data_IF_296377098243
#
_entry.id   IF_296377098243
#
_cell.length_a   1.000
_cell.length_b   1.000
_cell.length_c   1.000
_cell.angle_alpha   90.00
_cell.angle_beta   90.00
_cell.angle_gamma   90.00
#
_symmetry.space_group_name_H-M   'P 1'
#
loop_
_entity.id
_entity.type
_entity.pdbx_description
1 polymer ?
#
# COMPACT_ATOMS: atom_id res chain seq x y z
N UNK A 1 28.69 5.60 7.08
CA UNK A 1 28.29 7.35 7.06
C UNK A 1 27.11 7.56 5.82
N UNK A 2 27.91 6.72 4.72
CA UNK A 2 27.22 6.63 3.34
C UNK A 2 25.78 6.01 3.44
N UNK A 3 25.22 4.91 4.41
CA UNK A 3 24.10 4.53 4.20
C UNK A 3 22.38 5.04 4.91
N UNK A 4 23.49 5.77 6.04
CA UNK A 4 22.66 6.88 6.50
C UNK A 4 21.73 8.03 6.00
N UNK A 5 22.70 8.73 4.92
CA UNK A 5 21.86 9.57 4.24
C UNK A 5 21.13 8.78 2.75
N UNK A 6 21.69 7.50 2.08
CA UNK A 6 20.63 7.07 1.42
C UNK A 6 19.66 6.94 2.28
N UNK A 7 19.34 6.30 3.25
CA UNK A 7 17.68 5.64 3.76
C UNK A 7 17.23 7.17 4.17
N UNK A 8 17.88 7.85 4.70
CA UNK A 8 17.06 9.24 4.75
C UNK A 8 16.57 10.07 3.81
N UNK A 9 17.26 10.19 2.87
CA UNK A 9 16.84 10.55 1.89
C UNK A 9 15.68 9.47 0.98
N UNK A 10 15.95 8.03 1.13
CA UNK A 10 14.58 7.23 0.66
C UNK A 10 13.44 7.38 1.57
N UNK A 11 13.08 8.11 2.88
CA UNK A 11 12.52 8.23 3.37
C UNK A 11 11.82 9.21 3.26
N UNK A 12 12.91 10.63 3.16
CA UNK A 12 12.06 11.97 2.58
C UNK A 12 11.37 11.57 0.94
N UNK A 13 11.58 10.99 0.26
CA UNK A 13 10.98 10.94 -0.92
C UNK A 13 10.04 9.98 -0.63
N UNK A 14 9.70 9.07 0.21
CA UNK A 14 8.46 8.27 0.02
C UNK A 14 7.48 9.27 1.19
N UNK A 15 8.05 10.18 1.77
CA UNK A 15 7.10 10.91 2.77
C UNK A 15 6.36 11.95 1.90
N UNK A 16 7.03 12.23 0.99
CA UNK A 16 7.18 13.40 0.03
C UNK A 16 5.98 12.79 -1.07
N UNK A 17 5.89 11.79 -1.47
CA UNK A 17 5.49 11.08 -2.54
C UNK A 17 3.50 10.38 -1.37
N UNK A 18 3.56 9.79 -0.29
CA UNK A 18 2.58 10.03 0.61
C UNK A 18 1.80 10.97 0.88
N UNK A 19 2.69 12.51 1.33
CA UNK A 19 1.59 13.58 1.08
C UNK A 19 1.35 14.18 -0.30
N UNK A 20 1.70 13.85 -1.09
CA UNK A 20 1.49 14.06 -3.04
C UNK A 20 0.37 13.95 -3.29
N UNK A 21 0.18 12.03 -2.64
CA UNK A 21 -0.94 11.01 -2.99
C UNK A 21 -2.24 11.62 -1.72
N UNK A 22 -1.69 12.24 -0.58
CA UNK A 22 -2.72 12.82 0.52
C UNK A 22 -3.27 14.14 0.06
N UNK A 23 -2.51 15.12 -0.94
CA UNK A 23 -3.49 16.41 -1.27
C UNK A 23 -3.79 16.28 -2.23
N UNK A 24 -3.68 15.30 -3.40
CA UNK A 24 -4.40 14.46 -4.58
C UNK A 24 -6.08 13.94 -3.94
N UNK A 25 -5.83 13.23 -3.03
CA UNK A 25 -6.71 12.88 -2.34
C UNK A 25 -7.95 13.60 -1.40
N UNK A 26 -6.79 14.99 -1.25
CA UNK A 26 -7.67 16.18 -0.20
C UNK A 26 -8.48 16.89 -1.65
N UNK A 27 -7.80 17.02 -2.85
CA UNK A 27 -8.37 18.07 -3.92
C UNK A 27 -9.13 17.18 -4.80
N UNK A 28 -9.46 16.09 -4.73
CA UNK A 28 -10.77 15.19 -5.22
C UNK A 28 -12.08 15.10 -3.90
N UNK A 29 -11.59 15.64 -2.21
CA UNK A 29 -12.52 15.63 -1.99
C UNK A 29 -13.14 17.00 -1.86
N UNK A 30 -12.40 18.31 -2.31
CA UNK A 30 -13.02 19.66 -1.96
C UNK A 30 -14.39 19.83 -2.49
N UNK A 31 -15.19 20.39 -1.69
CA UNK A 31 -16.95 20.25 -2.01
C UNK A 31 -16.54 21.22 -3.66
N UNK A 32 -17.43 21.53 -4.44
CA UNK A 32 -17.76 22.17 -5.63
C UNK A 32 -17.70 23.72 -5.32
N UNK A 33 -17.37 24.44 -5.44
CA UNK A 33 -17.73 25.71 -4.52
C UNK A 33 -19.00 26.46 -5.41
N UNK A 34 -19.88 26.97 -4.86
CA UNK A 34 -21.17 26.93 -5.72
C UNK A 34 -20.94 28.28 -6.47
N UNK A 35 -21.49 27.95 -7.59
CA UNK A 35 -21.13 29.39 -8.79
C UNK A 35 -21.74 30.52 -8.24
N UNK A 36 -20.61 31.44 -7.98
CA UNK A 36 -21.40 32.88 -7.79
C UNK A 36 -20.21 34.05 -7.24
N UNK A 37 -19.02 33.20 -6.85
CA UNK A 37 -18.08 33.98 -6.07
C UNK A 37 -17.05 34.90 -7.09
N UNK A 38 -17.19 35.72 -7.49
CA UNK A 38 -16.41 36.64 -8.57
C UNK A 38 -15.00 37.33 -7.59
N UNK A 39 -13.89 36.62 -8.25
CA UNK A 39 -12.54 36.55 -7.70
C UNK A 39 -12.85 37.97 -8.26
N UNK A 40 -11.96 39.39 -7.24
CA UNK A 40 -10.79 40.62 -7.90
C UNK A 40 -9.91 40.25 -7.76
N UNK A 41 -9.11 39.48 -8.76
CA UNK A 41 -7.80 39.86 -8.89
C UNK A 41 -7.47 39.34 -10.84
N UNK A 42 -6.55 40.45 -11.33
CA UNK A 42 -6.47 41.51 -12.18
C UNK A 42 -5.17 39.83 -13.08
N UNK A 43 -6.21 39.09 -14.10
CA UNK A 43 -5.23 38.13 -14.15
C UNK A 43 -4.40 38.48 -15.35
N UNK A 44 -4.53 39.77 -16.31
CA UNK A 44 -4.04 40.42 -17.53
C UNK A 44 -2.39 40.55 -17.44
N UNK A 45 -1.84 40.78 -16.20
CA UNK A 45 -0.09 40.84 -16.42
C UNK A 45 0.66 39.60 -16.44
N UNK A 46 -0.26 38.40 -15.65
CA UNK A 46 0.98 37.39 -15.64
C UNK A 46 1.16 36.39 -16.36
N UNK A 47 0.01 36.53 -18.03
CA UNK A 47 0.00 35.97 -19.05
C UNK A 47 0.63 36.32 -20.36
N UNK A 48 1.07 37.30 -19.84
CA UNK A 48 2.32 38.05 -21.55
C UNK A 48 3.57 37.22 -21.01
N UNK A 49 4.08 37.10 -19.60
CA UNK A 49 5.44 36.90 -19.31
C UNK A 49 5.46 35.18 -19.69
N UNK A 50 4.39 34.14 -19.92
CA UNK A 50 4.50 33.26 -19.95
C UNK A 50 4.87 32.85 -21.38
N UNK A 51 3.86 33.82 -22.27
CA UNK A 51 3.64 33.87 -23.88
C UNK A 51 5.37 34.06 -24.20
N UNK A 52 5.95 35.01 -23.49
CA UNK A 52 7.02 35.74 -24.38
C UNK A 52 8.19 34.57 -24.02
N UNK A 53 8.02 33.89 -22.83
CA UNK A 53 9.10 32.92 -22.57
C UNK A 53 9.24 31.44 -23.30
N UNK A 54 7.50 31.28 -23.88
CA UNK A 54 8.03 30.37 -25.24
C UNK A 54 7.86 30.62 -26.55
N UNK A 55 7.95 31.66 -27.26
CA UNK A 55 7.92 32.32 -28.32
C UNK A 55 10.09 32.69 -28.56
N UNK A 56 10.62 32.93 -27.71
CA UNK A 56 11.68 32.59 -27.52
C UNK A 56 12.26 31.39 -27.55
N UNK A 57 11.86 30.55 -26.71
CA UNK A 57 12.04 29.02 -27.06
C UNK A 57 12.20 28.23 -28.55
N UNK A 58 10.75 29.00 -29.16
CA UNK A 58 10.69 28.41 -30.46
C UNK A 58 11.60 28.72 -31.92
N UNK A 59 12.28 29.85 -31.33
CA UNK A 59 12.75 30.78 -32.19
C UNK A 59 15.04 30.37 -32.53
N UNK A 60 15.22 29.43 -31.40
CA UNK A 60 16.31 29.04 -30.87
C UNK A 60 17.17 28.02 -31.73
N UNK A 61 16.24 26.51 -32.46
CA UNK A 61 16.76 25.60 -32.12
C UNK A 61 16.49 25.10 -33.48
N UNK A 62 16.15 25.26 -34.33
CA UNK A 62 15.46 24.19 -35.75
C UNK A 62 16.37 23.64 -36.77
N UNK A 63 17.80 24.27 -36.68
CA UNK A 63 18.66 23.66 -37.69
C UNK A 63 19.73 22.35 -37.51
N UNK A 64 18.99 21.56 -36.49
CA UNK A 64 19.98 20.15 -36.24
C UNK A 64 19.24 18.83 -35.94
N UNK A 65 18.82 18.74 -36.57
CA UNK A 65 17.45 17.35 -36.13
C UNK A 65 17.86 15.72 -36.72
N UNK A 66 18.97 15.69 -37.37
CA UNK A 66 19.23 14.58 -37.93
C UNK A 66 20.46 13.89 -37.48
N UNK A 67 21.18 14.32 -36.88
CA UNK A 67 22.56 13.81 -36.35
C UNK A 67 22.82 13.14 -35.35
N UNK A 68 21.65 13.70 -33.80
CA UNK A 68 22.07 13.69 -32.61
C UNK A 68 20.94 12.50 -31.90
N UNK A 69 20.37 11.95 -32.77
CA UNK A 69 19.38 10.96 -32.31
C UNK A 69 19.89 9.56 -31.32
N UNK A 70 21.05 8.95 -32.38
CA UNK A 70 21.76 7.66 -31.89
C UNK A 70 22.55 7.48 -30.42
N UNK A 71 22.90 8.79 -30.06
CA UNK A 71 24.01 8.98 -29.04
C UNK A 71 22.94 9.46 -28.25
N UNK A 72 22.00 10.29 -27.69
CA UNK A 72 20.97 10.87 -27.30
C UNK A 72 20.08 9.91 -26.38
N UNK A 73 19.75 8.73 -27.40
CA UNK A 73 18.83 7.51 -27.47
C UNK A 73 19.72 6.90 -26.62
N UNK A 74 20.90 6.26 -26.73
CA UNK A 74 21.58 5.68 -26.06
C UNK A 74 21.77 6.05 -24.40
N UNK A 75 22.03 7.03 -23.98
CA UNK A 75 22.29 7.63 -22.75
C UNK A 75 20.89 7.60 -22.13
N UNK A 76 19.80 7.89 -22.71
CA UNK A 76 18.59 7.76 -22.22
C UNK A 76 17.80 6.36 -22.00
N UNK A 77 18.61 5.66 -22.57
CA UNK A 77 18.19 4.55 -21.91
C UNK A 77 19.32 3.78 -20.58
N UNK A 78 20.44 4.32 -20.80
CA UNK A 78 21.27 3.68 -19.39
C UNK A 78 20.45 4.38 -18.33
N UNK A 79 20.23 6.05 -18.66
CA UNK A 79 19.55 6.43 -17.79
C UNK A 79 18.07 5.86 -17.09
N UNK A 80 16.98 5.35 -17.79
CA UNK A 80 15.64 4.96 -17.32
C UNK A 80 16.31 3.62 -16.98
N UNK A 81 17.06 2.73 -17.21
CA UNK A 81 17.62 1.45 -16.94
C UNK A 81 18.35 1.38 -15.55
N UNK A 82 18.84 2.09 -15.17
CA UNK A 82 19.33 2.60 -13.85
C UNK A 82 18.28 3.36 -12.94
N UNK A 83 17.16 3.87 -13.02
CA UNK A 83 15.73 4.15 -12.43
C UNK A 83 15.06 2.82 -12.43
N UNK A 84 14.99 2.40 -13.46
CA UNK A 84 14.24 1.16 -13.17
C UNK A 84 15.29 0.17 -12.00
N UNK A 85 16.42 0.34 -12.09
CA UNK A 85 17.24 -1.19 -11.57
C UNK A 85 17.10 -0.38 -9.57
N UNK A 86 17.08 1.23 -9.83
CA UNK A 86 16.85 1.40 -8.49
C UNK A 86 15.27 1.45 -8.02
N UNK A 87 14.16 1.36 -8.55
CA UNK A 87 13.07 1.51 -8.20
C UNK A 87 12.86 -0.42 -7.87
N UNK A 88 13.15 -1.38 -8.54
CA UNK A 88 13.06 -2.86 -8.46
C UNK A 88 13.66 -3.21 -7.21
N UNK A 89 14.71 -2.54 -7.29
CA UNK A 89 15.96 -3.04 -5.89
C UNK A 89 15.38 -2.70 -4.40
N UNK A 90 14.63 -0.90 -4.54
CA UNK A 90 13.36 -0.47 -3.26
C UNK A 90 12.29 -1.46 -3.04
N UNK A 91 11.93 -2.10 -4.23
CA UNK A 91 10.02 -2.56 -4.67
C UNK A 91 10.83 -3.97 -4.11
N UNK A 92 11.78 -5.07 -4.41
CA UNK A 92 12.35 -5.82 -3.39
C UNK A 92 12.82 -5.71 -2.01
N UNK A 93 13.44 -4.85 -1.63
CA UNK A 93 13.03 -4.08 -0.12
C UNK A 93 11.91 -4.12 0.46
N UNK A 94 11.01 -3.49 -0.14
CA UNK A 94 9.44 -3.80 0.77
C UNK A 94 9.16 -5.10 0.35
N UNK A 95 9.15 -5.79 -0.58
CA UNK A 95 8.55 -7.03 -0.54
C UNK A 95 8.93 -8.40 0.22
N UNK A 96 10.80 -7.97 0.55
CA UNK A 96 10.88 -9.12 1.63
C UNK A 96 10.51 -8.38 2.87
N UNK A 97 10.75 -7.29 3.39
CA UNK A 97 9.70 -6.78 4.69
C UNK A 97 8.87 -6.92 5.33
N UNK A 98 7.50 -6.95 3.95
CA UNK A 98 6.32 -7.38 3.88
C UNK A 98 6.30 -8.82 3.90
N UNK A 99 6.60 -9.37 3.63
CA UNK A 99 7.19 -11.21 3.79
C UNK A 99 7.62 -11.77 4.96
N UNK A 100 8.58 -10.84 5.68
CA UNK A 100 9.17 -11.18 6.93
C UNK A 100 7.79 -10.76 8.17
N UNK A 101 7.31 -9.15 7.98
CA UNK A 101 5.57 -9.69 8.31
C UNK A 101 4.67 -10.52 8.63
N UNK A 102 4.34 -11.27 7.02
CA UNK A 102 3.60 -11.64 6.33
C UNK A 102 4.06 -13.10 7.70
N UNK A 103 5.57 -13.53 7.72
CA UNK A 103 6.22 -14.61 8.46
C UNK A 103 6.80 -14.78 9.62
N UNK A 104 5.95 -13.56 10.46
CA UNK A 104 6.27 -13.47 11.91
C UNK A 104 4.70 -13.42 11.70
N UNK A 105 3.34 -12.83 11.26
CA UNK A 105 2.27 -12.89 11.54
C UNK A 105 1.86 -14.65 12.05
N UNK A 106 2.64 -15.19 11.04
CA UNK A 106 2.14 -16.61 10.66
C UNK A 106 2.70 -17.10 11.82
N UNK A 107 4.11 -17.20 12.48
CA UNK A 107 4.80 -17.33 13.56
C UNK A 107 4.14 -16.89 14.81
N UNK A 108 3.74 -15.85 15.19
CA UNK A 108 2.79 -15.56 16.00
C UNK A 108 1.78 -16.36 16.29
N UNK A 109 0.51 -16.29 15.04
CA UNK A 109 -0.48 -17.06 15.52
C UNK A 109 -0.35 -18.76 15.58
N UNK A 110 1.33 -19.52 15.39
CA UNK A 110 1.74 -20.88 15.80
C UNK A 110 1.97 -20.77 17.06
N UNK A 111 1.98 -19.41 17.74
CA UNK A 111 2.48 -19.62 18.72
C UNK A 111 1.20 -20.01 20.15
N UNK A 112 0.12 -19.78 19.49
CA UNK A 112 -0.94 -20.12 19.61
C UNK A 112 -1.73 -21.35 20.13
N UNK A 113 -1.23 -22.49 20.83
CA UNK A 113 -1.13 -23.70 21.01
C UNK A 113 -2.75 -24.18 20.45
N UNK A 114 -3.19 -23.37 21.01
CA UNK A 114 -5.22 -23.71 20.35
C UNK A 114 -5.25 -23.78 18.58
N UNK A 115 -4.72 -22.76 18.16
CA UNK A 115 -4.52 -22.44 16.76
C UNK A 115 -3.68 -23.86 16.19
N UNK A 116 -2.36 -23.79 16.60
CA UNK A 116 -2.00 -25.35 16.26
C UNK A 116 -3.01 -26.52 16.26
N UNK A 117 -3.33 -26.85 17.82
CA UNK A 117 -4.00 -28.08 17.40
C UNK A 117 -4.93 -28.11 16.49
N UNK A 118 -6.18 -27.03 16.22
CA UNK A 118 -6.96 -27.09 14.74
C UNK A 118 -6.35 -27.55 13.48
N UNK A 119 -4.85 -26.81 13.68
CA UNK A 119 -4.65 -26.55 12.49
C UNK A 119 -3.66 -28.03 12.75
N UNK A 120 -3.20 -28.74 12.93
CA UNK A 120 -3.09 -30.22 12.50
C UNK A 120 -4.59 -31.24 12.34
N UNK A 121 -5.43 -30.89 12.86
CA UNK A 121 -6.58 -31.52 12.59
C UNK A 121 -7.06 -31.40 11.49
N UNK A 122 -6.97 -29.46 10.94
CA UNK A 122 -7.81 -29.42 9.90
C UNK A 122 -7.05 -29.29 8.55
N UNK A 123 -6.10 -29.97 8.58
CA UNK A 123 -5.00 -29.54 6.98
C UNK A 123 -4.74 -28.25 6.55
N UNK A 124 -3.38 -27.77 6.14
CA UNK A 124 -2.77 -26.65 5.44
C UNK A 124 -4.08 -25.94 4.65
N UNK A 125 -4.49 -26.76 3.84
CA UNK A 125 -6.04 -26.04 3.10
C UNK A 125 -6.79 -25.33 3.49
N UNK A 126 -7.41 -25.28 4.72
CA UNK A 126 -8.07 -24.91 5.58
C UNK A 126 -7.52 -23.60 5.57
N UNK A 127 -6.12 -23.48 6.18
CA UNK A 127 -5.93 -22.42 6.62
C UNK A 127 -5.33 -20.84 5.68
N UNK A 128 -4.62 -21.67 4.39
CA UNK A 128 -4.66 -20.78 3.18
C UNK A 128 -6.19 -19.97 2.69
N UNK A 129 -7.07 -20.66 3.38
CA UNK A 129 -8.26 -20.30 2.57
C UNK A 129 -8.88 -19.25 3.66
N UNK A 130 -8.82 -19.38 4.93
CA UNK A 130 -9.39 -18.58 5.89
C UNK A 130 -8.58 -17.71 6.51
N UNK A 131 -6.97 -17.32 6.14
CA UNK A 131 -5.87 -16.21 6.80
C UNK A 131 -6.31 -15.16 5.73
N UNK A 132 -6.79 -14.86 4.56
CA UNK A 132 -7.20 -13.90 3.73
C UNK A 132 -8.47 -13.52 4.72
N UNK A 133 -9.20 -13.85 4.70
CA UNK A 133 -10.57 -13.50 5.36
C UNK A 133 -10.07 -13.11 7.14
N UNK A 134 -9.13 -13.77 7.63
CA UNK A 134 -8.80 -13.30 8.98
C UNK A 134 -8.23 -12.07 8.70
N UNK A 135 -7.13 -11.68 7.89
CA UNK A 135 -6.45 -10.62 7.57
C UNK A 135 -7.36 -9.49 7.39
N UNK A 136 -8.40 -9.63 6.23
CA UNK A 136 -9.34 -8.51 6.09
C UNK A 136 -10.30 -7.81 6.89
N UNK A 137 -10.92 -9.15 7.78
CA UNK A 137 -11.50 -8.48 9.31
C UNK A 137 -10.29 -7.87 10.00
N UNK A 138 -8.82 -8.36 10.26
CA UNK A 138 -8.04 -7.25 11.09
C UNK A 138 -7.83 -5.87 10.05
N UNK A 139 -7.65 -6.06 9.11
CA UNK A 139 -7.40 -4.45 8.07
C UNK A 139 -8.81 -3.63 8.25
N UNK A 140 -10.26 -4.56 8.08
CA UNK A 140 -11.39 -3.77 8.44
C UNK A 140 -11.35 -2.81 9.52
N UNK A 141 -10.81 -4.23 10.44
CA UNK A 141 -11.01 -3.84 12.20
C UNK A 141 -10.14 -2.18 12.35
N UNK A 142 -8.70 -1.99 11.77
CA UNK A 142 -7.89 -1.23 12.17
C UNK A 142 -8.36 0.10 11.20
N UNK A 143 -9.09 0.01 10.00
CA UNK A 143 -9.84 1.07 9.46
C UNK A 143 -10.95 1.91 9.99
N UNK A 144 -11.72 0.96 10.81
CA UNK A 144 -13.01 1.60 11.36
C UNK A 144 -12.76 2.97 12.56
N UNK A 145 -13.17 3.58 12.63
CA UNK A 145 -13.06 4.99 13.24
C UNK A 145 -13.65 4.69 14.84
N UNK A 146 -14.16 3.70 14.61
CA UNK A 146 -14.87 3.16 16.53
C UNK A 146 -13.97 2.47 17.10
N UNK A 147 -12.60 1.89 16.63
CA UNK A 147 -11.22 1.22 17.08
C UNK A 147 -11.15 2.17 18.10
N UNK A 148 -10.68 1.87 19.51
CA UNK A 148 -9.63 2.00 20.40
C UNK A 148 -8.74 2.74 19.92
N UNK A 149 -8.47 4.29 19.81
CA UNK A 149 -7.55 4.95 19.49
C UNK A 149 -6.58 4.51 20.56
N UNK A 150 -6.10 4.13 21.24
CA UNK A 150 -5.47 3.65 21.93
C UNK A 150 -4.30 2.37 21.46
N UNK A 151 -5.10 1.11 21.21
CA UNK A 151 -4.59 0.56 20.58
C UNK A 151 -4.14 0.66 18.99
N UNK A 152 -4.49 1.60 18.85
CA UNK A 152 -3.95 2.36 16.78
C UNK A 152 -3.00 2.98 17.06
N UNK A 153 -2.85 3.85 17.86
CA UNK A 153 -1.62 4.45 18.42
C UNK A 153 -0.67 3.30 18.42
N UNK A 154 -0.81 2.43 19.46
CA UNK A 154 0.59 1.79 19.91
C UNK A 154 0.78 0.92 18.16
N UNK A 155 -0.43 0.52 18.04
CA UNK A 155 -0.18 -0.18 16.68
C UNK A 155 0.98 0.58 15.50
N UNK A 156 0.30 2.00 15.14
CA UNK A 156 0.84 2.74 14.46
C UNK A 156 2.43 2.99 14.80
N UNK A 157 2.75 2.91 15.78
CA UNK A 157 3.73 3.28 16.80
C UNK A 157 4.95 2.36 16.36
N UNK A 158 4.61 0.91 16.44
CA UNK A 158 5.35 -0.29 16.29
C UNK A 158 5.22 -0.45 14.82
N UNK A 159 4.39 -0.30 13.83
CA UNK A 159 4.64 -0.12 12.44
C UNK A 159 5.58 1.05 12.23
N UNK A 160 5.40 2.31 12.83
CA UNK A 160 6.75 3.63 12.39
C UNK A 160 8.24 3.19 13.08
N UNK A 161 8.25 2.37 14.11
CA UNK A 161 9.32 2.07 14.92
C UNK A 161 9.98 0.98 13.74
N UNK A 162 9.45 -0.01 13.09
CA UNK A 162 9.98 -0.74 12.14
C UNK A 162 10.21 0.09 11.17
N UNK A 163 9.55 0.90 10.40
CA UNK A 163 10.10 1.19 9.24
C UNK A 163 11.46 2.62 9.92
N UNK A 164 11.32 3.11 10.65
CA UNK A 164 12.50 3.51 10.73
C UNK A 164 14.10 3.29 10.83
N UNK A 165 14.04 1.79 10.77
CA UNK A 165 15.23 0.85 10.71
C UNK A 165 15.82 1.42 11.78
N UNK A 166 15.61 1.78 12.83
CA UNK A 166 16.43 2.38 14.37
C UNK A 166 16.08 1.22 14.90
N UNK A 167 16.50 -0.26 15.10
CA UNK A 167 16.74 -1.54 16.29
C UNK A 167 17.44 -0.70 17.46
N UNK A 168 16.42 -0.87 18.26
CA UNK A 168 16.83 -0.65 19.95
C UNK A 168 18.26 -1.48 20.11
N UNK A 169 18.50 -2.30 19.48
CA UNK A 169 19.54 -3.48 19.89
C UNK A 169 20.29 -3.11 18.01
N UNK A 170 21.52 -3.05 18.82
CA UNK A 170 22.50 -2.90 17.53
C UNK A 170 22.93 -3.99 16.69
N UNK A 171 22.25 -3.75 15.17
CA UNK A 171 22.60 -4.23 13.86
C UNK A 171 23.56 -5.73 13.85
N UNK A 172 24.24 -5.60 14.68
CA UNK A 172 25.61 -6.61 14.80
C UNK A 172 24.86 -8.07 14.93
N UNK A 173 23.38 -8.65 15.19
CA UNK A 173 23.18 -9.71 15.29
C UNK A 173 21.69 -9.54 14.17
N UNK A 174 21.46 -10.84 14.18
CA UNK A 174 20.32 -11.01 13.01
C UNK A 174 19.07 -11.28 14.53
N UNK A 175 19.41 -10.75 15.51
CA UNK A 175 18.71 -10.82 16.12
C UNK A 175 17.57 -9.38 16.74
N UNK A 176 18.11 -8.10 15.95
CA UNK A 176 17.17 -6.71 15.80
C UNK A 176 15.98 -7.64 14.91
N UNK A 177 15.84 -8.00 13.98
CA UNK A 177 14.26 -8.32 13.11
C UNK A 177 13.34 -8.99 14.07
N UNK A 178 14.37 -9.95 15.35
CA UNK A 178 13.11 -10.58 16.05
C UNK A 178 12.82 -9.77 17.27
N UNK A 179 12.95 -8.33 17.48
CA UNK A 179 12.53 -7.65 18.59
C UNK A 179 11.52 -7.01 17.98
N UNK A 180 11.66 -6.30 16.50
CA UNK A 180 10.73 -5.46 15.52
C UNK A 180 9.38 -6.49 15.55
N UNK A 181 9.28 -7.68 14.58
CA UNK A 181 8.48 -9.16 15.15
C UNK A 181 7.70 -9.28 16.61
N UNK A 182 8.26 -9.02 17.48
CA UNK A 182 7.95 -9.15 19.15
C UNK A 182 7.19 -7.61 19.30
N UNK A 183 7.55 -6.69 18.81
CA UNK A 183 6.86 -5.32 19.08
C UNK A 183 5.52 -5.22 18.19
N UNK A 184 5.62 -5.58 17.34
CA UNK A 184 4.37 -5.67 16.02
C UNK A 184 3.22 -6.96 16.44
N UNK A 185 3.95 -8.09 16.50
CA UNK A 185 3.22 -9.26 16.98
C UNK A 185 2.45 -8.73 18.60
N UNK A 186 3.03 -7.81 19.82
CA UNK A 186 2.74 -7.34 20.80
C UNK A 186 1.34 -6.32 20.65
N UNK A 187 2.01 -5.56 19.73
CA UNK A 187 0.30 -4.11 19.45
C UNK A 187 -0.43 -4.24 18.88
N UNK A 188 -0.52 -5.84 18.12
CA UNK A 188 -0.97 -6.41 17.27
C UNK A 188 -2.01 -7.25 18.24
N UNK A 189 -1.76 -7.80 19.47
CA UNK A 189 -1.99 -8.76 20.26
C UNK A 189 -3.25 -7.88 21.04
N UNK A 190 -2.26 -6.53 21.25
CA UNK A 190 -2.52 -5.60 22.76
C UNK A 190 -3.65 -5.02 21.51
N UNK A 191 -3.77 -4.31 20.54
CA UNK A 191 -5.22 -3.79 19.87
C UNK A 191 -6.13 -4.81 20.03
N UNK A 192 -6.06 -6.40 20.12
CA UNK A 192 -7.32 -7.14 19.64
C UNK A 192 -7.56 -7.31 20.70
N UNK A 193 -6.90 -7.82 22.12
CA UNK A 193 -7.58 -7.29 23.62
C UNK A 193 -8.46 -6.33 23.68
N UNK A 194 -7.99 -5.21 22.96
CA UNK A 194 -9.09 -3.48 23.25
C UNK A 194 -10.09 -3.75 22.36
N UNK A 195 -9.77 -4.01 20.97
CA UNK A 195 -11.06 -3.86 20.46
C UNK A 195 -12.67 -4.70 20.86
N UNK A 196 -13.69 -4.33 20.82
CA UNK A 196 -14.97 -4.73 21.42
C UNK A 196 -15.16 -6.00 20.60
N UNK A 197 -15.86 -6.93 21.20
CA UNK A 197 -16.07 -8.39 20.79
C UNK A 197 -16.89 -8.17 19.84
N UNK A 198 -18.02 -7.46 19.92
CA UNK A 198 -19.00 -6.97 18.87
C UNK A 198 -19.01 -6.18 17.43
N UNK A 199 -17.81 -5.60 17.42
CA UNK A 199 -16.97 -5.17 15.88
C UNK A 199 -16.10 -6.05 15.56
N UNK A 200 -15.92 -6.91 16.57
CA UNK A 200 -15.01 -7.94 15.37
C UNK A 200 -16.15 -9.37 14.98
N UNK A 201 -17.17 -9.53 15.34
CA UNK A 201 -18.31 -9.88 15.03
C UNK A 201 -19.58 -9.80 13.78
N UNK A 202 -19.83 -8.19 13.93
CA UNK A 202 -19.83 -7.22 12.48
C UNK A 202 -18.94 -7.75 11.81
N UNK A 203 -17.52 -7.42 11.86
CA UNK A 203 -16.95 -7.59 10.78
C UNK A 203 -16.80 -8.91 9.90
N UNK A 204 -16.15 -9.83 10.56
CA UNK A 204 -16.27 -11.39 10.39
C UNK A 204 -17.86 -11.32 9.52
N UNK A 205 -19.05 -10.96 9.93
CA UNK A 205 -19.92 -11.05 9.45
C UNK A 205 -20.40 -10.35 7.95
N UNK A 206 -19.95 -9.05 7.89
CA UNK A 206 -19.57 -8.52 6.78
C UNK A 206 -18.94 -9.23 5.55
N UNK A 207 -17.67 -10.00 5.79
CA UNK A 207 -16.71 -10.71 5.29
C UNK A 207 -16.76 -11.84 5.12
N UNK A 208 -17.94 -12.76 5.80
CA UNK A 208 -18.74 -14.05 5.36
C UNK A 208 -20.10 -13.81 4.44
N UNK A 209 -20.67 -12.74 4.31
CA UNK A 209 -21.55 -12.08 3.48
C UNK A 209 -21.01 -12.11 1.73
N UNK A 210 -20.09 -11.22 2.02
CA UNK A 210 -19.12 -11.16 0.94
C UNK A 210 -18.51 -12.49 0.07
N UNK A 211 -18.33 -13.43 1.09
CA UNK A 211 -17.88 -14.55 0.59
C UNK A 211 -18.79 -15.65 -0.43
N UNK A 212 -19.85 -15.46 0.39
CA UNK A 212 -21.25 -15.88 -0.40
C UNK A 212 -21.68 -14.98 -1.42
N UNK A 213 -21.60 -14.15 -1.70
CA UNK A 213 -21.99 -13.43 -3.09
C UNK A 213 -20.87 -13.80 -3.92
N UNK A 214 -19.38 -13.67 -3.66
CA UNK A 214 -19.02 -14.48 -4.43
C UNK A 214 -18.56 -16.04 -4.85
N UNK A 215 -19.14 -16.03 -4.18
CA UNK A 215 -19.46 -17.71 -4.38
C UNK A 215 -20.57 -18.06 -5.35
N UNK A 216 -21.85 -16.84 -5.05
CA UNK A 216 -23.08 -17.28 -5.54
C UNK A 216 -22.64 -16.63 -7.27
N UNK A 217 -21.60 -15.91 -7.27
CA UNK A 217 -21.04 -15.65 -8.44
C UNK A 217 -20.82 -16.64 -9.46
N UNK A 218 -19.82 -17.26 -8.74
CA UNK A 218 -18.83 -18.42 -8.85
C UNK A 218 -19.58 -19.69 -9.51
N UNK A 219 -20.77 -19.93 -8.53
CA UNK A 219 -21.87 -20.98 -9.08
C UNK A 219 -22.23 -20.60 -10.19
N UNK A 220 -23.02 -19.60 -10.28
CA UNK A 220 -23.67 -18.83 -11.79
C UNK A 220 -22.75 -19.26 -13.04
N UNK A 221 -21.46 -18.75 -13.10
CA UNK A 221 -20.38 -18.86 -13.87
C UNK A 221 -20.74 -20.44 -14.42
N UNK A 222 -20.99 -21.51 -13.05
CA UNK A 222 -20.20 -22.74 -13.91
C UNK A 222 -21.23 -23.60 -14.15
N UNK A 223 -22.70 -23.18 -13.92
CA UNK A 223 -23.44 -23.86 -14.36
C UNK A 223 -23.49 -23.46 -15.91
N UNK A 224 -22.97 -24.19 -16.89
CA UNK A 224 -23.09 -24.10 -18.05
C UNK A 224 -24.18 -23.72 -18.79
N UNK A 225 -24.78 -22.97 -20.04
CA UNK A 225 -25.68 -23.04 -20.66
C UNK A 225 -26.60 -24.24 -20.88
N UNK A 226 -26.62 -25.36 -19.93
CA UNK A 226 -27.43 -26.64 -20.52
C UNK A 226 -28.77 -26.34 -20.94
N UNK A 227 -29.26 -25.36 -20.95
CA UNK A 227 -30.47 -25.02 -21.70
C UNK A 227 -30.60 -24.42 -22.84
N UNK A 228 -29.47 -24.16 -23.66
CA UNK A 228 -29.51 -23.40 -25.23
C UNK A 228 -29.27 -24.36 -26.23
N UNK A 229 -29.28 -25.82 -26.26
CA UNK A 229 -29.32 -26.65 -26.98
C UNK A 229 -30.31 -27.79 -26.82
N UNK A 230 -31.45 -27.96 -27.37
CA UNK A 230 -33.03 -28.72 -27.40
C UNK A 230 -34.61 -27.29 -28.21
N UNK A 231 -34.36 -27.35 -28.63
CA UNK A 231 -35.68 -27.06 -29.64
C UNK A 231 -35.91 -25.83 -30.78
N UNK A 232 -34.97 -26.48 -31.28
CA UNK A 232 -35.56 -26.09 -33.49
C UNK A 232 -36.03 -26.94 -33.77
N UNK A 233 -37.53 -26.73 -33.93
CA UNK A 233 -37.89 -27.91 -35.04
C UNK A 233 -37.24 -28.25 -36.22
#
# INVERSE_FOLDING_TARGET
MSMLIVVARSVRTALAAAMACAGLLALVSAPTPAAGASLPWDVGQGVDVVMQGQALAAQGNVTSDEGLSDRSLRWWYHRITNLLRLAVHIWLGWLTRVAGLLGVAVAASMLDRNLVAQWRVHRWRLFQRYVPFAAAVYLLSVFDRRADRLGLIALIAAVVYWIVGRDLIPDTLSIGMLDDVICIGAASRWFMYRCPAEMIERHALSVQKWRERTSRIQARRRRPARGAKGDRP
#
